data_IF_393010767802
#
_entry.id   IF_393010767802
#
_cell.length_a   1.000
_cell.length_b   1.000
_cell.length_c   1.000
_cell.angle_alpha   90.00
_cell.angle_beta   90.00
_cell.angle_gamma   90.00
#
_symmetry.space_group_name_H-M   'P 1'
#
loop_
_entity.id
_entity.type
_entity.pdbx_description
1 polymer ?
#
# COMPACT_ATOMS: atom_id res chain seq x y z
N UNK A 1 14.95 -14.27 6.37
CA UNK A 1 15.75 -13.58 6.96
C UNK A 1 16.14 -14.02 8.63
N UNK A 2 17.55 -13.63 8.89
CA UNK A 2 17.93 -13.57 9.69
C UNK A 2 18.17 -13.12 11.00
N UNK A 3 17.38 -12.01 11.06
CA UNK A 3 16.46 -11.18 12.30
C UNK A 3 15.66 -10.29 11.91
N UNK A 4 14.80 -9.79 12.80
CA UNK A 4 13.73 -8.48 12.68
C UNK A 4 14.54 -7.36 12.92
N UNK A 5 13.80 -6.12 12.14
CA UNK A 5 14.70 -5.00 12.17
C UNK A 5 12.94 -3.96 12.37
N UNK A 6 12.98 -4.02 13.74
CA UNK A 6 11.69 -3.26 14.57
C UNK A 6 11.71 -1.62 14.42
N UNK A 7 10.57 -1.17 13.91
CA UNK A 7 10.41 0.35 14.04
C UNK A 7 10.73 0.84 15.32
N UNK A 8 11.03 2.52 15.44
CA UNK A 8 10.71 3.20 16.78
C UNK A 8 9.68 3.97 16.99
N UNK A 9 8.40 3.39 17.76
CA UNK A 9 7.17 3.84 18.17
C UNK A 9 7.12 5.54 17.73
N UNK A 10 6.26 5.82 17.13
CA UNK A 10 5.77 7.58 17.05
C UNK A 10 6.77 8.13 16.05
N UNK A 11 7.97 6.85 15.36
CA UNK A 11 9.22 7.78 14.64
C UNK A 11 8.50 7.49 12.67
N UNK A 12 8.06 8.36 11.80
CA UNK A 12 7.70 8.03 10.91
C UNK A 12 8.36 7.73 9.90
N UNK A 13 8.35 6.75 8.84
CA UNK A 13 9.43 5.97 8.41
C UNK A 13 8.76 5.65 6.80
N UNK A 14 9.61 5.99 5.66
CA UNK A 14 8.95 5.69 4.38
C UNK A 14 8.85 4.53 4.29
N UNK A 15 7.64 4.32 3.81
CA UNK A 15 7.62 2.30 3.29
C UNK A 15 7.14 2.25 1.33
N UNK A 16 8.16 1.29 1.00
CA UNK A 16 7.76 1.36 -0.57
C UNK A 16 6.91 -0.07 -0.73
N UNK A 17 5.97 -0.29 -0.78
CA UNK A 17 4.75 -1.21 -1.18
C UNK A 17 4.93 -1.22 -2.82
N UNK A 18 5.41 -2.60 -2.77
CA UNK A 18 4.99 -3.01 -4.24
C UNK A 18 3.86 -3.57 -4.65
N UNK A 19 3.12 -2.81 -6.00
CA UNK A 19 2.14 -3.36 -6.57
C UNK A 19 2.39 -4.19 -7.45
N UNK A 20 1.90 -6.12 -7.07
CA UNK A 20 2.34 -6.37 -8.34
C UNK A 20 1.49 -6.00 -9.81
N UNK A 21 2.62 -6.08 -11.06
CA UNK A 21 1.95 -5.60 -12.22
C UNK A 21 0.06 -6.02 -12.49
N UNK A 22 -0.28 -4.79 -13.08
CA UNK A 22 -2.03 -4.66 -13.67
C UNK A 22 -1.63 -4.11 -14.81
N UNK A 23 -2.75 -4.75 -15.67
CA UNK A 23 -3.42 -3.54 -17.09
C UNK A 23 -5.21 -3.75 -16.79
N UNK A 24 -5.36 -2.16 -16.30
CA UNK A 24 -6.86 -1.91 -16.02
C UNK A 24 -7.37 -0.90 -17.41
N UNK A 25 -8.46 -0.82 -18.17
CA UNK A 25 -9.22 0.46 -18.23
C UNK A 25 -10.49 0.86 -17.64
N UNK A 26 -10.11 1.76 -17.02
CA UNK A 26 -10.73 2.55 -16.24
C UNK A 26 -12.02 3.52 -17.30
N UNK A 27 -13.36 3.38 -17.07
CA UNK A 27 -14.39 3.64 -17.95
C UNK A 27 -15.21 5.20 -17.41
N UNK A 28 -15.55 5.60 -17.71
CA UNK A 28 -16.01 6.73 -17.76
C UNK A 28 -16.91 6.37 -16.26
N UNK A 29 -16.96 7.39 -15.37
CA UNK A 29 -18.03 6.42 -14.14
C UNK A 29 -17.00 6.05 -12.91
N UNK A 30 -16.27 4.80 -13.38
CA UNK A 30 -15.18 4.52 -12.93
C UNK A 30 -14.39 5.37 -12.06
N UNK A 31 -13.65 4.67 -10.80
CA UNK A 31 -13.04 5.50 -9.78
C UNK A 31 -12.43 4.08 -9.48
N UNK A 32 -10.34 4.86 -8.82
CA UNK A 32 -9.90 4.25 -8.48
C UNK A 32 -9.54 4.21 -6.95
N UNK A 33 -9.82 3.56 -6.39
CA UNK A 33 -9.85 3.16 -4.84
C UNK A 33 -8.37 2.88 -4.54
N UNK A 34 -7.86 3.06 -3.51
CA UNK A 34 -6.45 2.38 -2.48
C UNK A 34 -7.24 2.43 -1.65
N UNK A 35 -7.09 1.11 -0.57
CA UNK A 35 -7.37 0.42 0.70
C UNK A 35 -6.02 0.45 1.15
N UNK A 36 -6.15 1.10 2.36
CA UNK A 36 -5.07 0.54 3.28
C UNK A 36 -5.26 0.04 4.44
N UNK A 37 -4.79 -1.31 4.86
CA UNK A 37 -5.09 -1.86 5.96
C UNK A 37 -4.19 -2.94 6.63
N UNK A 38 -3.40 -2.63 7.80
CA UNK A 38 -2.33 -3.67 8.50
C UNK A 38 -2.27 -5.09 8.25
N UNK A 39 -3.45 -5.49 7.12
CA UNK A 39 -3.33 -7.08 7.03
C UNK A 39 -3.64 -7.55 5.76
N UNK A 40 -3.57 -8.72 5.23
CA UNK A 40 -3.95 -9.11 4.08
C UNK A 40 -5.70 -8.54 3.76
N UNK A 41 -5.94 -7.75 2.74
CA UNK A 41 -7.65 -7.95 2.07
C UNK A 41 -8.20 -8.87 1.57
N UNK A 42 -9.58 -8.42 1.45
CA UNK A 42 -10.26 -9.48 0.59
C UNK A 42 -9.45 -9.68 -0.36
N UNK A 43 -8.87 -10.47 -1.45
CA UNK A 43 -8.45 -10.90 -2.60
C UNK A 43 -6.89 -11.11 -2.38
N UNK A 44 -6.32 -11.12 -1.65
CA UNK A 44 -5.22 -11.42 -1.13
C UNK A 44 -4.80 -13.62 -1.50
N UNK A 45 -6.03 -13.95 -0.70
CA UNK A 45 -5.81 -15.58 -0.67
C UNK A 45 -5.23 -15.87 -2.26
N UNK A 46 -4.29 -16.83 -2.19
CA UNK A 46 -3.72 -17.86 -0.89
C UNK A 46 -2.50 -17.14 -0.36
N UNK A 47 -2.20 -15.66 -0.88
CA UNK A 47 -0.97 -15.18 -0.57
C UNK A 47 -0.92 -14.27 0.81
N UNK A 48 -1.48 -15.28 1.67
CA UNK A 48 -1.57 -14.04 3.14
C UNK A 48 -0.12 -14.49 4.06
N UNK A 49 0.29 -13.01 4.03
CA UNK A 49 1.40 -13.08 5.19
C UNK A 49 0.86 -12.79 6.36
N UNK A 50 -0.05 -13.54 7.17
CA UNK A 50 -0.33 -13.00 8.49
C UNK A 50 0.76 -13.05 9.58
N UNK A 51 1.02 -12.51 10.48
CA UNK A 51 1.81 -12.91 11.29
C UNK A 51 1.47 -11.67 12.64
N UNK A 52 0.84 -12.76 13.82
CA UNK A 52 0.08 -12.26 14.45
C UNK A 52 0.80 -11.47 15.55
N UNK A 53 2.00 -11.60 15.85
CA UNK A 53 3.23 -10.66 16.71
C UNK A 53 3.51 -9.75 16.11
N UNK A 54 3.07 -8.60 15.40
CA UNK A 54 2.84 -7.58 15.39
C UNK A 54 1.55 -6.88 14.53
N UNK A 55 1.32 -7.60 15.05
CA UNK A 55 -0.50 -6.90 14.26
C UNK A 55 -1.37 -6.22 15.03
N UNK A 56 -0.79 -5.43 16.21
CA UNK A 56 -1.57 -4.82 17.21
C UNK A 56 -1.11 -3.34 16.78
N UNK A 57 -1.81 -2.21 17.78
CA UNK A 57 -2.06 -0.69 17.94
C UNK A 57 -2.10 -0.19 16.45
N UNK A 58 -2.05 1.19 16.34
CA UNK A 58 -2.01 2.31 15.97
C UNK A 58 -0.97 2.67 14.83
N UNK A 59 -2.01 2.13 13.47
CA UNK A 59 -0.66 2.63 12.28
C UNK A 59 -1.59 4.29 11.90
N UNK A 60 -0.77 5.13 11.25
CA UNK A 60 -0.96 6.39 10.71
C UNK A 60 -0.22 6.70 9.89
N UNK A 61 -0.81 7.18 8.64
CA UNK A 61 -0.21 7.14 7.35
C UNK A 61 -0.39 8.95 6.96
N UNK A 62 0.65 9.48 6.73
CA UNK A 62 0.77 10.64 6.52
C UNK A 62 0.42 10.98 5.01
N UNK A 63 -0.29 11.72 4.50
CA UNK A 63 -0.79 12.66 3.55
C UNK A 63 -0.43 14.12 3.08
N UNK A 64 -0.16 14.29 2.08
CA UNK A 64 0.13 16.02 1.82
C UNK A 64 1.33 16.36 2.30
N UNK A 65 1.63 17.63 1.92
CA UNK A 65 2.53 18.33 2.46
C UNK A 65 4.46 17.88 1.84
N UNK A 66 4.65 17.66 3.21
CA UNK A 66 6.18 17.13 2.99
C UNK A 66 6.05 15.72 3.25
N UNK A 67 5.28 15.39 3.39
CA UNK A 67 5.04 13.95 3.84
C UNK A 67 4.25 13.02 2.82
N UNK A 68 3.95 13.42 1.71
CA UNK A 68 2.31 13.34 0.37
C UNK A 68 3.12 11.98 0.23
N UNK A 69 2.51 10.91 1.22
CA UNK A 69 2.36 9.37 0.69
C UNK A 69 1.18 9.49 -0.98
N UNK A 70 1.79 9.00 -2.04
CA UNK A 70 1.24 8.48 -3.19
C UNK A 70 1.15 7.34 -3.68
N UNK A 71 0.27 7.01 -4.85
CA UNK A 71 0.19 5.50 -6.02
C UNK A 71 0.39 6.62 -6.73
N UNK A 72 1.90 5.47 -7.15
CA UNK A 72 2.12 5.58 -8.75
C UNK A 72 1.43 4.89 -9.47
N UNK A 73 1.10 5.32 -10.53
CA UNK A 73 0.04 4.71 -11.82
C UNK A 73 1.03 5.08 -13.23
N UNK A 74 1.23 4.42 -13.16
CA UNK A 74 1.68 3.90 -14.80
C UNK A 74 0.64 4.03 -16.17
N UNK A 75 0.37 5.66 -15.96
CA UNK A 75 -0.89 5.95 -17.21
C UNK A 75 -0.31 6.05 -18.54
N UNK A 76 -1.09 4.99 -19.06
CA UNK A 76 -0.21 4.75 -20.46
C UNK A 76 -1.44 5.98 -21.38
N UNK A 77 -0.69 6.59 -22.13
CA UNK A 77 -1.46 7.84 -23.24
C UNK A 77 -1.87 7.19 -24.28
N UNK A 78 -3.52 7.38 -24.69
CA UNK A 78 -3.99 6.91 -25.93
C UNK A 78 -2.92 7.13 -27.33
N UNK A 79 -2.65 6.59 -28.02
CA UNK A 79 -1.92 6.52 -29.37
C UNK A 79 -3.31 8.07 -29.48
N UNK A 80 -2.32 8.75 -30.95
CA UNK A 80 -2.45 9.92 -31.36
C UNK A 80 -3.66 9.72 -32.52
#
# INVERSE_FOLDING_TARGET
HTAREWLEPGKPVRVEVEIWPTCMVFKKGHRIRLDIQPRDGVGSAPYTHYAADYNTGTNTIFAGGARASYLLLPIIPRRA
#
